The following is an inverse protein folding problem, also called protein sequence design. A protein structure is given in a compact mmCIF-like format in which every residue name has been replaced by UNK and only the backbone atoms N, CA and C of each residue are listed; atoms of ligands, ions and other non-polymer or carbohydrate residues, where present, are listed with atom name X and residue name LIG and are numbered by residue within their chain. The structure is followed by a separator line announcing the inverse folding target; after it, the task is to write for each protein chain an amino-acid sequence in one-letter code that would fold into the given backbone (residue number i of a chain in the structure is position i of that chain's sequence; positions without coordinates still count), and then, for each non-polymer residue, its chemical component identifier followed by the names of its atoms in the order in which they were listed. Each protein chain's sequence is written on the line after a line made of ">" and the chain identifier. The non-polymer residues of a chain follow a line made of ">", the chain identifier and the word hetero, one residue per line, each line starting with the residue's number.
data_IF_182601233520
#
_entry.id   IF_182601233520
#
_cell.length_a   1.000
_cell.length_b   1.000
_cell.length_c   1.000
_cell.angle_alpha   90.00
_cell.angle_beta   90.00
_cell.angle_gamma   90.00
#
_symmetry.space_group_name_H-M   'P 1'
#
loop_
_entity.id
_entity.type
_entity.pdbx_description
1 polymer ?
#
# COMPACT_ATOMS: atom_id res chain seq x y z
N UNK A 1 -2.98 -9.29 -6.81
CA UNK A 1 -3.16 -10.17 -5.63
C UNK A 1 -4.24 -9.67 -5.12
N UNK A 2 -4.91 -11.08 -4.18
CA UNK A 2 -6.36 -11.30 -3.59
C UNK A 2 -7.35 -9.96 -4.23
N UNK A 3 -7.87 -10.86 -5.46
CA UNK A 3 -8.94 -9.94 -5.93
C UNK A 3 -10.40 -10.08 -4.88
N UNK A 4 -10.43 -11.23 -4.32
CA UNK A 4 -11.67 -11.42 -3.73
C UNK A 4 -11.77 -10.72 -2.42
N UNK A 5 -10.56 -10.01 -1.66
CA UNK A 5 -10.20 -9.16 -0.52
C UNK A 5 -10.72 -7.32 -0.76
N UNK A 6 -10.22 -6.90 -2.16
CA UNK A 6 -10.72 -6.06 -2.33
C UNK A 6 -9.59 -4.77 -1.39
N UNK A 7 -8.32 -5.01 -1.50
CA UNK A 7 -7.68 -4.80 -0.38
C UNK A 7 -7.48 -3.03 -0.74
N UNK A 8 -7.83 -3.07 -2.19
CA UNK A 8 -7.60 -1.30 -2.08
C UNK A 8 -7.87 -0.62 -1.94
N UNK A 9 -9.57 -0.92 -1.71
CA UNK A 9 -10.73 -0.24 -0.74
C UNK A 9 -10.52 0.07 0.59
N UNK A 10 -10.18 -1.17 1.14
CA UNK A 10 -9.65 -1.28 2.82
C UNK A 10 -8.73 -0.91 3.61
N UNK A 11 -7.86 0.42 2.59
CA UNK A 11 -7.09 1.04 3.30
C UNK A 11 -7.43 2.52 2.81
N UNK A 12 -6.85 3.39 3.80
CA UNK A 12 -6.63 4.97 3.42
C UNK A 12 -6.63 5.78 2.74
N UNK A 13 -5.70 5.29 1.09
CA UNK A 13 -5.26 5.52 0.27
C UNK A 13 -6.84 6.04 -0.83
N UNK A 14 -8.05 4.93 -0.61
CA UNK A 14 -9.41 5.11 -1.42
C UNK A 14 -10.08 6.13 -1.34
N UNK A 15 -10.04 6.65 -0.14
CA UNK A 15 -10.97 8.35 -0.44
C UNK A 15 -10.24 9.27 -1.16
N UNK A 16 -8.95 9.07 -0.87
CA UNK A 16 -7.61 9.78 -1.79
C UNK A 16 -7.79 9.88 -3.69
N UNK A 17 -8.73 8.35 -3.66
CA UNK A 17 -8.65 8.26 -5.24
C UNK A 17 -9.63 8.34 -5.79
N UNK A 18 -10.83 8.83 -4.87
CA UNK A 18 -12.21 8.96 -4.64
C UNK A 18 -11.71 10.21 -5.21
N UNK A 19 -11.14 11.50 -5.05
CA UNK A 19 -10.80 12.87 -5.04
C UNK A 19 -10.11 12.86 -6.17
N UNK A 20 -10.05 11.78 -6.85
CA UNK A 20 -8.91 12.09 -8.41
C UNK A 20 -7.72 11.87 -8.09
N UNK A 21 -6.99 11.80 -7.04
CA UNK A 21 -5.74 11.48 -6.19
C UNK A 21 -5.18 10.10 -7.25
N UNK A 22 -4.01 10.62 -7.74
CA UNK A 22 -3.54 9.21 -7.37
C UNK A 22 -3.21 8.19 -6.55
N UNK A 23 -3.40 7.49 -6.02
CA UNK A 23 -2.98 6.69 -4.71
C UNK A 23 -3.26 5.30 -5.05
N UNK A 24 -2.30 4.31 -4.09
CA UNK A 24 -2.67 3.26 -4.11
C UNK A 24 -1.95 2.50 -2.55
N UNK A 25 -1.86 1.57 -2.16
CA UNK A 25 -1.58 1.01 -1.16
C UNK A 25 -0.85 -0.45 -1.18
N UNK A 26 0.70 -0.26 -0.54
CA UNK A 26 1.26 -1.27 -0.42
C UNK A 26 1.27 -1.92 0.81
N UNK A 27 0.93 -3.27 0.88
CA UNK A 27 0.57 -4.29 1.91
C UNK A 27 2.05 -5.34 1.59
N UNK A 28 3.10 -6.05 2.52
CA UNK A 28 3.35 -6.97 2.63
C UNK A 28 3.02 -7.87 3.26
N UNK A 29 2.04 -8.09 4.12
CA UNK A 29 1.21 -9.11 5.32
C UNK A 29 0.66 -10.28 4.12
N UNK A 30 0.83 -11.60 4.09
CA UNK A 30 0.35 -12.64 3.49
C UNK A 30 -1.46 -12.22 4.10
N UNK A 31 -2.23 -11.64 3.97
CA UNK A 31 -3.59 -11.39 4.46
C UNK A 31 -4.48 -12.70 4.68
N UNK A 32 -4.30 -13.60 3.51
CA UNK A 32 -4.81 -14.62 3.44
C UNK A 32 -4.95 -15.54 4.82
N UNK A 33 -3.70 -15.72 4.97
CA UNK A 33 -3.01 -16.56 5.88
C UNK A 33 -1.98 -16.04 7.26
N UNK A 34 -1.75 -14.81 6.91
CA UNK A 34 -1.16 -14.04 8.28
C UNK A 34 -1.64 -14.36 9.77
N UNK A 35 -1.02 -15.27 10.28
CA UNK A 35 -2.12 -15.90 12.21
C UNK A 35 -1.94 -14.67 12.93
N UNK A 36 -0.97 -13.68 12.70
CA UNK A 36 -1.15 -12.39 13.52
C UNK A 36 -1.85 -10.94 13.38
N UNK A 37 -2.50 -11.34 12.18
CA UNK A 37 -3.55 -10.01 11.66
C UNK A 37 -4.67 -9.92 12.50
N UNK A 38 -5.16 -8.59 12.83
CA UNK A 38 -5.99 -8.35 14.35
C UNK A 38 -5.65 -9.58 15.27
N UNK A 39 -4.74 -9.73 15.72
CA UNK A 39 -4.16 -10.63 17.20
C UNK A 39 -3.58 -9.62 17.94
N UNK A 40 -4.04 -10.16 19.45
CA UNK A 40 -2.76 -9.24 19.85
C UNK A 40 -1.41 -10.23 20.01
N UNK A 41 -1.27 -11.20 19.12
CA UNK A 41 0.23 -11.57 18.55
C UNK A 41 1.24 -10.64 17.46
N UNK A 42 0.15 -9.61 17.31
CA UNK A 42 0.83 -8.52 16.28
C UNK A 42 1.35 -7.50 16.99
N UNK A 43 3.04 -8.13 17.19
CA UNK A 43 3.76 -7.56 18.22
C UNK A 43 5.31 -7.41 17.12
N UNK A 44 6.15 -6.66 17.87
CA UNK A 44 7.27 -6.67 17.13
C UNK A 44 8.43 -8.04 17.05
N UNK A 45 7.95 -8.56 17.70
CA UNK A 45 9.00 -10.40 17.39
C UNK A 45 8.23 -10.93 16.44
N UNK A 46 6.93 -10.92 16.00
CA UNK A 46 6.95 -11.23 14.68
C UNK A 46 7.17 -10.60 13.21
N UNK A 47 8.01 -9.80 13.38
CA UNK A 47 8.01 -8.59 11.97
C UNK A 47 9.63 -8.98 11.63
N UNK A 48 9.73 -9.37 10.27
CA UNK A 48 10.83 -9.49 9.68
C UNK A 48 11.33 -8.20 9.21
N UNK A 49 12.89 -8.04 10.09
CA UNK A 49 13.18 -6.66 9.79
C UNK A 49 14.41 -6.36 8.75
N UNK A 50 14.54 -7.95 8.06
CA UNK A 50 15.06 -7.31 6.67
C UNK A 50 14.22 -7.36 6.01
N UNK A 51 13.32 -8.15 5.79
CA UNK A 51 12.46 -7.94 4.51
C UNK A 51 11.51 -6.41 4.85
N UNK A 52 11.15 -5.88 6.16
CA UNK A 52 10.65 -5.04 6.07
C UNK A 52 11.63 -3.62 6.07
N UNK A 53 12.82 -3.74 6.44
CA UNK A 53 14.11 -2.56 5.23
C UNK A 53 14.35 -2.51 4.21
N UNK A 54 13.98 -3.66 3.28
CA UNK A 54 14.22 -3.83 2.04
C UNK A 54 13.10 -3.09 1.11
N UNK A 55 11.29 -3.62 1.73
CA UNK A 55 10.39 -2.80 1.51
C UNK A 55 10.48 -1.25 1.65
N UNK A 56 11.14 -0.82 2.63
CA UNK A 56 11.57 0.61 3.37
C UNK A 56 12.07 1.20 1.64
N UNK A 57 13.34 0.48 1.47
CA UNK A 57 14.37 0.98 0.53
C UNK A 57 13.41 0.75 -0.80
N UNK A 58 12.82 -0.14 -1.21
CA UNK A 58 11.84 -0.41 -2.48
C UNK A 58 11.47 1.10 -2.73
N UNK A 59 10.67 0.99 -1.62
CA UNK A 59 9.57 2.20 -1.47
C UNK A 59 10.24 4.05 -1.93
N UNK A 60 11.42 3.73 -1.23
CA UNK A 60 12.08 5.29 -1.21
C UNK A 60 12.76 5.45 -2.66
N UNK A 61 12.91 4.41 -3.15
CA UNK A 61 13.82 4.21 -4.64
C UNK A 61 12.31 4.95 -5.70
N UNK A 62 10.93 3.99 -5.54
CA UNK A 62 10.56 4.34 -5.88
C UNK A 62 10.00 5.87 -6.30
N UNK A 63 9.88 6.43 -4.81
CA UNK A 63 8.78 7.67 -4.62
C UNK A 63 10.34 8.72 -5.25
N UNK A 64 11.54 8.04 -5.72
CA UNK A 64 12.55 9.55 -6.56
C UNK A 64 11.80 10.46 -7.34
N UNK A 65 11.39 9.70 -8.23
CA UNK A 65 10.72 10.05 -9.41
C UNK A 65 9.69 11.32 -9.42
N UNK A 66 8.85 11.07 -8.70
CA UNK A 66 7.34 11.58 -7.91
C UNK A 66 8.28 13.05 -6.70
N UNK A 67 9.10 12.90 -6.10
CA UNK A 67 9.25 14.04 -5.09
C UNK A 67 10.08 14.79 -6.07
N UNK A 68 11.22 14.59 -7.03
CA UNK A 68 12.01 15.17 -7.68
C UNK A 68 11.24 15.75 -8.84
N UNK A 69 9.98 15.96 -8.66
CA UNK A 69 9.35 16.43 -10.07
C UNK A 69 9.43 15.60 -11.13
N UNK A 70 10.34 14.73 -11.55
CA UNK A 70 10.44 14.05 -12.86
C UNK A 70 9.37 13.37 -13.54
N UNK A 71 8.75 13.03 -12.26
CA UNK A 71 7.19 11.56 -12.76
C UNK A 71 6.15 12.99 -12.29
N UNK A 72 5.15 12.90 -13.26
CA UNK A 72 4.49 13.96 -12.73
C UNK A 72 2.68 13.37 -12.91
N UNK A 73 2.10 12.22 -12.21
CA UNK A 73 0.97 11.66 -12.48
C UNK A 73 0.07 12.53 -12.07
N UNK A 74 -1.13 12.53 -13.54
CA UNK A 74 -2.33 13.10 -13.88
C UNK A 74 -3.52 12.38 -12.77
N UNK A 75 -4.08 13.44 -12.30
CA UNK A 75 -5.44 12.84 -11.86
C UNK A 75 -6.06 11.63 -12.52
N UNK A 76 -6.78 10.87 -11.51
CA UNK A 76 -7.48 9.80 -11.96
C UNK A 76 -8.65 9.74 -12.20
N UNK A 77 -9.75 9.01 -13.31
CA UNK A 77 -10.87 9.53 -13.26
C UNK A 77 -11.49 8.71 -12.45
N UNK A 78 -12.57 9.43 -11.48
CA UNK A 78 -12.93 8.94 -10.46
C UNK A 78 -14.75 8.10 -10.87
N UNK A 79 -14.72 8.12 -11.65
CA UNK A 79 -16.34 7.28 -12.43
C UNK A 79 -15.69 6.03 -12.57
N UNK A 80 -14.36 5.59 -12.60
CA UNK A 80 -14.00 4.35 -12.87
C UNK A 80 -13.43 3.66 -11.56
N UNK A 81 -13.82 4.42 -10.50
CA UNK A 81 -13.61 3.14 -9.05
C UNK A 81 -14.69 2.69 -8.39
N UNK A 82 -14.82 1.73 -7.91
CA UNK A 82 -15.55 0.90 -7.60
C UNK A 82 -16.69 1.24 -6.14
#
# INVERSE_FOLDING_TARGET
>A
PYPNQNLFYRSDNATLARLGVPAHTISTTPIDVDPDYHQVSDEFETINVAHLTNTIRAISQAAVGIVSGQDTPTRVDASQLN
#
